data_IF_450116696139
#
_entry.id   IF_450116696139
#
_cell.length_a   1.000
_cell.length_b   1.000
_cell.length_c   1.000
_cell.angle_alpha   90.00
_cell.angle_beta   90.00
_cell.angle_gamma   90.00
#
_symmetry.space_group_name_H-M   'P 1'
#
loop_
_entity.id
_entity.type
_entity.pdbx_description
1 polymer ?
#
# COMPACT_ATOMS: atom_id res chain seq x y z
N UNK A 1 -46.22 -2.53 37.64
CA UNK A 1 -45.05 -2.64 38.70
C UNK A 1 -43.98 -3.62 37.75
N UNK A 2 -43.12 -3.23 37.05
CA UNK A 2 -42.10 -3.69 36.25
C UNK A 2 -40.73 -4.35 37.31
N UNK A 3 -40.94 -5.22 37.49
CA UNK A 3 -39.80 -6.46 37.73
C UNK A 3 -38.58 -5.86 37.02
N UNK A 4 -37.29 -5.64 37.91
CA UNK A 4 -35.91 -5.39 37.59
C UNK A 4 -35.23 -6.74 37.43
N UNK A 5 -35.31 -7.47 36.53
CA UNK A 5 -34.52 -8.83 36.81
C UNK A 5 -33.00 -8.37 36.83
N UNK A 6 -32.52 -8.41 37.89
CA UNK A 6 -30.70 -8.16 38.07
C UNK A 6 -30.65 -9.86 37.44
N UNK A 7 -29.70 -9.58 36.31
CA UNK A 7 -29.07 -9.94 35.75
C UNK A 7 -27.43 -10.39 36.50
N UNK A 8 -27.93 -11.74 37.53
CA UNK A 8 -26.65 -12.17 38.07
C UNK A 8 -26.33 -13.12 37.09
N UNK A 9 -24.99 -12.73 36.81
CA UNK A 9 -24.15 -13.66 36.00
C UNK A 9 -23.19 -14.83 37.45
N UNK A 10 -23.62 -16.36 37.09
CA UNK A 10 -23.32 -17.01 37.79
C UNK A 10 -21.67 -16.87 37.52
N UNK A 11 -20.74 -17.55 38.31
CA UNK A 11 -19.53 -18.27 38.09
C UNK A 11 -18.69 -18.77 37.05
N UNK A 12 -19.71 -19.90 36.79
CA UNK A 12 -19.54 -20.09 35.27
C UNK A 12 -19.56 -19.16 33.95
N UNK A 13 -20.51 -18.55 34.23
CA UNK A 13 -20.96 -17.31 33.34
C UNK A 13 -19.97 -16.47 33.21
N UNK A 14 -19.41 -16.23 34.25
CA UNK A 14 -18.08 -15.35 34.37
C UNK A 14 -17.07 -15.96 33.88
N UNK A 15 -16.53 -16.81 34.11
CA UNK A 15 -15.36 -17.90 33.94
C UNK A 15 -15.64 -18.29 32.45
N UNK A 16 -16.52 -18.49 31.31
CA UNK A 16 -16.87 -18.13 29.96
C UNK A 16 -16.24 -17.06 29.64
N UNK A 17 -17.23 -15.98 30.05
CA UNK A 17 -16.90 -14.34 29.41
C UNK A 17 -15.17 -14.65 29.54
N UNK A 18 -14.33 -14.64 30.93
CA UNK A 18 -12.86 -14.72 30.87
C UNK A 18 -12.23 -15.03 29.53
N UNK A 19 -12.42 -16.10 29.61
CA UNK A 19 -12.11 -17.63 29.04
C UNK A 19 -12.18 -16.55 26.99
N UNK A 20 -13.81 -15.91 26.73
CA UNK A 20 -13.42 -15.78 25.71
C UNK A 20 -12.55 -14.26 25.22
N UNK A 21 -12.83 -13.52 26.93
CA UNK A 21 -12.11 -12.22 26.29
C UNK A 21 -10.57 -12.23 26.08
N UNK A 22 -9.94 -13.55 27.38
CA UNK A 22 -8.07 -14.00 27.00
C UNK A 22 -8.36 -14.61 25.90
N UNK A 23 -9.03 -15.39 24.55
CA UNK A 23 -8.67 -15.51 23.30
C UNK A 23 -9.24 -14.17 22.15
N UNK A 24 -9.51 -13.55 22.81
CA UNK A 24 -9.99 -12.34 22.14
C UNK A 24 -8.72 -11.26 21.83
N UNK A 25 -8.25 -11.44 23.26
CA UNK A 25 -6.95 -10.25 23.51
C UNK A 25 -5.76 -11.44 22.67
N UNK A 26 -5.92 -12.35 22.95
CA UNK A 26 -4.79 -12.98 21.82
C UNK A 26 -4.76 -12.85 20.72
N UNK A 27 -5.89 -13.20 20.18
CA UNK A 27 -6.30 -13.02 18.59
C UNK A 27 -5.72 -11.23 18.10
N UNK A 28 -6.04 -10.53 19.03
CA UNK A 28 -5.68 -9.42 18.65
C UNK A 28 -4.44 -8.27 18.70
N UNK A 29 -3.26 -9.54 19.88
CA UNK A 29 -2.29 -9.62 20.03
C UNK A 29 -1.29 -9.91 18.56
N UNK A 30 -1.87 -11.01 18.02
CA UNK A 30 -1.38 -11.96 16.71
C UNK A 30 -1.31 -11.00 15.79
N UNK A 31 -2.98 -10.53 15.75
CA UNK A 31 -2.69 -9.23 14.72
C UNK A 31 -2.01 -8.37 14.46
N UNK A 32 -2.12 -7.96 15.82
CA UNK A 32 -0.75 -6.54 16.20
C UNK A 32 0.84 -6.66 15.78
N UNK A 33 0.72 -8.40 15.96
CA UNK A 33 2.24 -8.94 15.74
C UNK A 33 2.47 -9.01 14.48
N UNK A 34 1.38 -9.42 13.40
CA UNK A 34 1.37 -9.65 12.27
C UNK A 34 0.97 -7.97 11.06
N UNK A 35 0.79 -7.46 11.65
CA UNK A 35 0.44 -5.82 11.18
C UNK A 35 2.14 -5.31 11.30
N UNK A 36 2.78 -5.49 12.41
CA UNK A 36 3.83 -4.64 12.53
C UNK A 36 5.13 -5.73 12.33
N UNK A 37 4.80 -7.06 11.47
CA UNK A 37 5.67 -7.75 11.03
C UNK A 37 6.48 -7.18 9.74
N UNK A 38 7.75 -6.77 9.47
CA UNK A 38 8.92 -6.43 7.96
C UNK A 38 7.37 -5.67 7.51
N UNK A 39 7.41 -5.48 5.86
CA UNK A 39 7.29 -4.93 4.86
C UNK A 39 6.04 -4.47 5.87
N UNK A 40 4.80 -5.39 6.07
CA UNK A 40 3.82 -4.36 6.58
C UNK A 40 3.55 -3.50 7.83
N UNK A 41 4.74 -3.59 8.11
CA UNK A 41 4.80 -2.25 9.12
C UNK A 41 5.69 -1.07 8.24
N UNK A 42 6.61 -1.44 7.40
CA UNK A 42 6.98 -0.67 6.57
C UNK A 42 6.04 0.21 5.30
N UNK A 43 5.23 -0.72 5.31
CA UNK A 43 4.15 -0.32 3.53
C UNK A 43 2.81 -0.86 4.10
N UNK A 44 2.33 -1.34 4.88
CA UNK A 44 0.99 -1.47 4.86
C UNK A 44 0.79 -3.01 4.47
N UNK A 45 -0.36 -3.33 4.33
CA UNK A 45 -0.64 -4.67 4.01
C UNK A 45 -1.64 -4.41 2.96
N UNK A 46 -1.03 -5.54 1.79
CA UNK A 46 -1.81 -5.60 0.75
C UNK A 46 -2.54 -6.49 1.02
N UNK A 47 -3.86 -6.24 0.66
CA UNK A 47 -5.56 -7.19 0.81
C UNK A 47 -6.01 -7.65 -0.12
N UNK A 48 -5.73 -7.56 -1.52
CA UNK A 48 -6.38 -7.52 -2.92
C UNK A 48 -5.75 -9.05 -3.70
N UNK A 49 -6.29 -9.50 -4.22
CA UNK A 49 -5.76 -10.21 -5.08
C UNK A 49 -4.86 -10.03 -6.05
N UNK A 50 -5.46 -9.18 -7.40
CA UNK A 50 -4.92 -8.53 -8.10
C UNK A 50 -4.70 -6.81 -7.86
N UNK A 51 -3.16 -6.61 -8.11
CA UNK A 51 -3.00 -5.41 -8.21
C UNK A 51 -1.77 -4.87 -8.91
N UNK A 52 -2.31 -3.30 -8.94
CA UNK A 52 -0.88 -2.75 -10.05
C UNK A 52 0.06 -2.04 -8.75
N UNK A 53 1.59 -2.42 -8.64
CA UNK A 53 2.11 -2.02 -7.39
C UNK A 53 2.83 -0.21 -7.99
N UNK A 54 2.51 1.03 -8.24
CA UNK A 54 3.23 2.03 -8.76
C UNK A 54 4.18 2.47 -7.48
N UNK A 55 5.24 2.51 -8.01
CA UNK A 55 6.43 2.80 -7.05
C UNK A 55 6.97 4.31 -7.49
N UNK A 56 6.41 5.28 -6.74
CA UNK A 56 6.90 7.00 -6.94
C UNK A 56 8.07 7.09 -6.25
N UNK A 57 9.07 7.28 -7.03
CA UNK A 57 10.74 7.80 -6.77
C UNK A 57 11.16 8.87 -7.11
N UNK A 58 10.17 9.88 -7.87
CA UNK A 58 10.28 10.70 -8.76
C UNK A 58 11.05 11.93 -8.18
N UNK A 59 10.65 12.20 -6.37
CA UNK A 59 11.13 12.78 -5.89
C UNK A 59 12.41 12.85 -4.89
N UNK A 60 12.93 11.83 -4.75
CA UNK A 60 13.53 10.89 -3.86
C UNK A 60 15.22 11.48 -3.91
N UNK A 61 15.67 11.87 -2.85
CA UNK A 61 16.98 11.93 -2.55
C UNK A 61 18.05 10.36 -3.02
N UNK A 62 18.84 10.27 -3.56
CA UNK A 62 20.03 9.33 -3.34
C UNK A 62 19.81 8.48 -2.38
N UNK A 63 20.20 9.23 -1.23
CA UNK A 63 20.56 8.84 0.05
C UNK A 63 19.25 7.61 1.08
N UNK A 64 18.44 8.63 0.68
CA UNK A 64 16.95 7.70 1.41
C UNK A 64 15.99 7.05 0.08
N UNK A 65 16.52 6.65 -1.28
CA UNK A 65 16.14 6.08 -1.97
C UNK A 65 16.31 4.43 -2.20
N UNK A 66 17.69 4.13 -1.44
CA UNK A 66 17.78 2.95 -0.89
C UNK A 66 17.41 2.09 -0.27
N UNK A 67 17.29 2.42 1.00
CA UNK A 67 16.24 2.26 1.94
C UNK A 67 14.69 2.12 1.62
N UNK A 68 13.97 3.27 0.78
CA UNK A 68 12.81 3.26 0.13
C UNK A 68 12.78 1.70 -0.93
N UNK A 69 13.55 1.74 -1.66
CA UNK A 69 14.02 0.34 -1.93
C UNK A 69 13.87 -1.11 -2.02
N UNK A 70 14.63 -0.92 -0.95
CA UNK A 70 14.79 -2.26 0.11
C UNK A 70 13.36 -2.38 0.68
N UNK A 71 12.49 -1.60 1.02
CA UNK A 71 11.31 -2.01 1.93
C UNK A 71 10.57 -2.52 1.00
N UNK A 72 10.56 -1.86 -0.52
CA UNK A 72 9.72 -2.22 -1.70
C UNK A 72 10.34 -3.95 -2.15
N UNK A 73 11.37 -4.27 -2.22
CA UNK A 73 11.54 -5.39 -2.49
C UNK A 73 11.25 -6.33 -1.45
N UNK A 74 11.25 -5.94 -0.55
CA UNK A 74 11.06 -6.37 1.42
C UNK A 74 9.17 -6.79 0.77
N UNK A 75 8.61 -6.04 0.48
CA UNK A 75 7.23 -5.76 0.34
C UNK A 75 6.49 -6.84 -0.48
N UNK A 76 7.59 -6.83 -2.68
CA UNK A 76 7.34 -7.68 -2.99
C UNK A 76 7.32 -9.42 -2.55
N UNK A 77 8.59 -9.60 -1.82
CA UNK A 77 9.03 -10.68 -1.33
C UNK A 77 8.06 -11.57 -0.81
N UNK A 78 7.66 -10.55 0.00
CA UNK A 78 6.51 -10.94 1.12
C UNK A 78 5.20 -11.13 1.22
N UNK A 79 4.57 -10.21 0.87
CA UNK A 79 3.34 -9.73 0.10
C UNK A 79 2.60 -10.26 -1.23
N UNK A 80 3.57 -9.25 -2.31
CA UNK A 80 2.95 -9.62 -3.47
C UNK A 80 3.12 -10.85 -4.01
N UNK A 81 4.27 -12.13 -3.86
CA UNK A 81 4.65 -13.57 -4.12
C UNK A 81 3.42 -13.65 -3.34
N UNK A 82 2.39 -13.43 -2.73
CA UNK A 82 1.13 -14.17 -2.10
C UNK A 82 -0.64 -13.83 -2.90
N UNK A 83 -0.52 -13.01 -3.77
CA UNK A 83 -1.25 -12.51 -4.68
C UNK A 83 -1.47 -13.24 -5.93
N UNK A 84 -2.30 -13.47 -6.36
CA UNK A 84 -2.89 -14.27 -8.03
C UNK A 84 -2.11 -13.06 -9.30
N UNK A 85 -2.36 -12.04 -9.02
CA UNK A 85 -1.58 -11.47 -10.02
C UNK A 85 -1.18 -10.03 -9.66
N UNK A 86 -0.10 -9.70 -10.48
CA UNK A 86 0.49 -8.08 -10.33
C UNK A 86 0.98 -7.32 -11.41
N UNK A 87 1.21 -6.05 -11.46
CA UNK A 87 2.12 -5.62 -12.19
C UNK A 87 2.90 -4.63 -11.57
N UNK A 88 4.19 -4.15 -12.09
CA UNK A 88 4.91 -2.49 -11.41
C UNK A 88 5.06 -1.81 -12.38
N UNK A 89 4.50 -0.91 -12.24
CA UNK A 89 4.45 0.44 -12.85
C UNK A 89 5.78 1.55 -11.99
N UNK A 90 6.85 2.18 -12.03
CA UNK A 90 8.17 2.83 -11.70
C UNK A 90 7.57 3.97 -12.74
N UNK A 91 7.62 5.02 -11.31
CA UNK A 91 7.95 6.65 -12.07
C UNK A 91 9.03 7.26 -11.25
N UNK A 92 9.73 7.46 -12.19
CA UNK A 92 11.52 8.50 -11.94
C UNK A 92 11.15 9.31 -12.97
N UNK A 93 12.08 9.93 -13.62
CA UNK A 93 12.28 10.58 -14.85
C UNK A 93 11.69 10.48 -16.14
N UNK A 94 10.81 9.39 -15.82
CA UNK A 94 9.70 8.80 -16.96
C UNK A 94 8.75 7.22 -16.46
N UNK A 95 7.92 6.96 -17.00
CA UNK A 95 7.09 6.00 -16.41
C UNK A 95 7.59 5.05 -17.26
N UNK A 96 7.82 3.53 -16.44
CA UNK A 96 8.44 2.05 -17.30
C UNK A 96 7.48 1.02 -16.27
N UNK A 97 7.52 0.27 -17.08
CA UNK A 97 6.42 -0.94 -16.49
C UNK A 97 7.36 -2.39 -16.90
N UNK A 98 6.91 -3.63 -15.70
CA UNK A 98 7.29 -4.33 -15.46
C UNK A 98 7.38 -5.30 -16.52
N UNK A 99 5.47 -5.47 -17.21
CA UNK A 99 5.14 -6.17 -18.13
C UNK A 99 3.68 -5.23 -18.54
N UNK A 100 3.29 -5.30 -20.03
CA UNK A 100 2.09 -4.35 -20.15
C UNK A 100 0.57 -4.22 -19.22
N UNK A 101 0.35 -5.33 -18.83
CA UNK A 101 -0.52 -5.65 -18.37
C UNK A 101 -0.12 -6.61 -16.89
N UNK A 102 -1.02 -6.96 -16.10
CA UNK A 102 -1.64 -7.76 -15.22
C UNK A 102 -0.57 -9.74 -15.29
N UNK A 103 0.38 -9.77 -14.57
CA UNK A 103 0.92 -11.25 -14.50
C UNK A 103 0.49 -12.01 -13.68
N UNK A 104 0.51 -13.32 -13.81
CA UNK A 104 0.30 -14.22 -12.87
C UNK A 104 1.54 -14.64 -12.24
N UNK A 105 1.14 -14.84 -10.55
CA UNK A 105 2.01 -15.01 -9.96
C UNK A 105 2.63 -16.64 -10.10
N UNK A 106 3.79 -16.33 -10.73
CA UNK A 106 4.94 -17.80 -10.90
C UNK A 106 5.76 -17.93 -10.21
N UNK A 107 6.28 -19.46 -9.74
CA UNK A 107 7.69 -19.43 -9.07
C UNK A 107 8.41 -18.60 -10.11
N UNK A 108 9.26 -17.76 -9.74
CA UNK A 108 10.73 -16.91 -10.10
C UNK A 108 9.93 -15.41 -10.63
N UNK A 109 8.93 -15.12 -10.87
CA UNK A 109 8.30 -13.68 -11.91
C UNK A 109 8.00 -12.81 -10.23
N UNK A 110 7.96 -13.13 -9.34
CA UNK A 110 8.23 -11.60 -8.61
C UNK A 110 9.51 -11.85 -8.38
N UNK A 111 11.01 -12.30 -8.44
CA UNK A 111 11.72 -12.29 -8.41
C UNK A 111 12.91 -11.63 -9.92
N UNK A 112 12.01 -11.50 -11.13
CA UNK A 112 12.00 -10.82 -12.60
C UNK A 112 11.64 -9.96 -12.22
N UNK A 113 10.36 -9.39 -11.26
CA UNK A 113 9.94 -7.98 -11.06
C UNK A 113 10.70 -6.89 -10.42
N UNK A 114 11.53 -8.11 -9.54
CA UNK A 114 12.74 -7.23 -8.32
C UNK A 114 14.14 -6.93 -9.11
N UNK A 115 14.58 -8.01 -9.80
CA UNK A 115 15.55 -8.30 -10.71
C UNK A 115 15.45 -6.37 -11.56
N UNK A 116 14.42 -6.23 -12.14
CA UNK A 116 14.47 -5.01 -12.77
C UNK A 116 14.11 -3.91 -12.74
N UNK A 117 13.43 -4.38 -10.87
CA UNK A 117 13.32 -2.71 -10.07
C UNK A 117 14.97 -2.34 -9.91
N UNK A 118 15.67 -3.33 -9.93
CA UNK A 118 17.28 -2.69 -10.04
C UNK A 118 17.85 -2.13 -10.52
N UNK A 119 17.56 -2.90 -12.15
CA UNK A 119 17.81 -2.97 -13.11
C UNK A 119 17.71 -1.31 -13.92
N UNK A 120 15.96 -0.92 -13.50
CA UNK A 120 15.50 0.38 -13.61
C UNK A 120 16.50 1.77 -12.82
N UNK A 121 16.80 1.21 -11.76
CA UNK A 121 17.30 2.12 -10.48
C UNK A 121 18.36 3.02 -11.66
N UNK A 122 19.67 1.58 -11.43
CA UNK A 122 20.75 1.72 -11.92
C UNK A 122 20.89 2.75 -13.68
N UNK A 123 19.62 2.69 -13.98
CA UNK A 123 20.11 2.95 -15.51
C UNK A 123 19.32 4.74 -15.32
N UNK A 124 18.69 5.27 -14.49
CA UNK A 124 17.71 6.40 -14.27
C UNK A 124 18.48 7.40 -13.08
N UNK A 125 19.75 7.45 -13.28
CA UNK A 125 20.83 8.50 -12.41
C UNK A 125 20.96 9.56 -13.16
N UNK A 126 20.23 9.37 -14.20
CA UNK A 126 20.47 10.96 -15.13
C UNK A 126 19.30 11.45 -16.12
N UNK A 127 17.90 10.99 -15.48
CA UNK A 127 17.06 11.27 -16.20
C UNK A 127 16.35 12.78 -15.59
N UNK A 128 15.85 13.67 -16.08
CA UNK A 128 15.14 14.88 -15.42
C UNK A 128 13.96 14.52 -15.13
N UNK A 129 14.29 14.70 -13.47
CA UNK A 129 13.11 14.73 -12.47
C UNK A 129 11.69 15.44 -13.11
N UNK A 130 10.53 13.91 -13.65
CA UNK A 130 9.56 14.98 -14.12
C UNK A 130 8.42 13.84 -12.89
N UNK A 131 7.01 14.14 -13.06
CA UNK A 131 5.99 13.94 -11.69
C UNK A 131 5.40 13.10 -12.95
N UNK A 132 5.05 11.81 -12.82
CA UNK A 132 4.66 10.78 -13.89
C UNK A 132 2.89 10.45 -13.15
N UNK A 133 2.73 10.36 -12.19
CA UNK A 133 1.95 10.11 -11.26
C UNK A 133 0.45 10.22 -12.00
N UNK A 134 0.01 10.51 -12.17
CA UNK A 134 -1.25 11.05 -12.91
C UNK A 134 -1.34 9.81 -13.91
N UNK A 135 -0.44 9.78 -14.86
CA UNK A 135 -0.43 8.84 -15.96
C UNK A 135 -0.07 7.17 -15.44
N UNK A 136 0.74 7.27 -14.54
CA UNK A 136 0.99 5.90 -13.68
C UNK A 136 -0.85 5.38 -13.03
N UNK A 137 -1.48 6.23 -12.31
CA UNK A 137 -2.70 5.81 -11.67
C UNK A 137 -3.81 5.70 -12.83
N UNK A 138 -3.62 6.49 -13.96
CA UNK A 138 -4.54 6.33 -15.27
C UNK A 138 -4.42 5.02 -15.88
N UNK A 139 -3.52 4.38 -16.28
CA UNK A 139 -2.96 3.23 -16.91
C UNK A 139 -3.29 2.22 -15.76
N UNK A 140 -3.36 2.42 -14.60
CA UNK A 140 -3.43 1.46 -13.30
C UNK A 140 -4.97 1.41 -13.29
N UNK A 141 -6.01 2.02 -13.27
CA UNK A 141 -7.22 1.88 -13.42
C UNK A 141 -8.07 1.86 -14.37
N UNK A 142 -7.66 1.99 -15.77
CA UNK A 142 -7.68 1.14 -17.02
C UNK A 142 -7.32 -0.18 -17.33
N UNK A 143 -6.81 -0.45 -16.49
CA UNK A 143 -5.71 -2.19 -16.45
C UNK A 143 -6.73 -3.30 -15.99
N UNK A 144 -7.96 -4.18 -16.74
CA UNK A 144 -8.59 -4.67 -16.69
C UNK A 144 -8.45 -6.02 -15.70
N UNK A 145 -9.12 -6.21 -14.89
CA UNK A 145 -8.98 -7.36 -14.31
C UNK A 145 -8.29 -6.95 -12.86
N UNK A 146 -7.61 -5.38 -12.54
CA UNK A 146 -7.36 -5.19 -11.93
C UNK A 146 -8.09 -4.69 -10.46
N UNK A 147 -8.05 -5.15 -9.06
CA UNK A 147 -8.85 -5.32 -7.73
C UNK A 147 -8.12 -3.89 -7.11
N UNK A 148 -7.15 -3.78 -7.24
CA UNK A 148 -6.85 -2.02 -6.72
C UNK A 148 -5.17 -1.64 -7.07
N UNK A 149 -5.09 -0.34 -6.87
CA UNK A 149 -3.65 -0.08 -6.78
C UNK A 149 -3.32 0.32 -5.81
N UNK A 150 -1.85 0.06 -5.46
CA UNK A 150 -0.71 0.54 -4.44
C UNK A 150 -0.37 1.69 -4.80
N UNK A 151 -0.06 2.60 -4.42
CA UNK A 151 1.07 3.86 -4.54
C UNK A 151 2.39 3.51 -3.55
N UNK A 152 3.21 3.73 -3.95
CA UNK A 152 4.37 3.46 -2.53
C UNK A 152 5.54 4.77 -3.01
N UNK A 153 5.64 5.39 -1.71
CA UNK A 153 5.61 6.89 -2.24
C UNK A 153 6.52 7.43 -1.28
N UNK A 154 7.84 8.03 -0.89
CA UNK A 154 8.19 8.73 -0.10
C UNK A 154 7.65 10.32 0.54
N UNK A 155 6.25 10.54 -0.63
CA UNK A 155 5.51 11.58 0.07
C UNK A 155 6.11 12.88 -0.13
N UNK A 156 7.10 13.26 -1.30
CA UNK A 156 7.68 14.90 -1.27
C UNK A 156 6.72 15.42 -2.45
N UNK A 157 5.67 14.79 -2.27
CA UNK A 157 4.76 15.67 -3.19
C UNK A 157 3.26 16.40 -3.10
N UNK A 158 2.80 17.54 -2.84
CA UNK A 158 1.54 17.81 -2.94
C UNK A 158 0.73 17.48 -4.01
N UNK A 159 -0.58 16.30 -3.58
CA UNK A 159 -1.13 15.65 -4.81
C UNK A 159 -2.27 16.88 -5.09
N UNK A 160 -2.56 17.97 -4.79
CA UNK A 160 -3.68 19.10 -4.98
C UNK A 160 -3.14 19.49 -5.90
N UNK A 161 -1.78 19.95 -6.65
CA UNK A 161 -1.46 20.07 -8.11
C UNK A 161 -2.17 19.26 -9.51
N UNK A 162 -2.75 18.13 -8.91
CA UNK A 162 -3.59 17.07 -9.85
C UNK A 162 -4.99 16.97 -9.75
N UNK A 163 -5.17 18.11 -9.55
CA UNK A 163 -6.85 18.07 -9.52
C UNK A 163 -7.59 17.38 -10.22
N UNK A 164 -7.05 16.93 -11.39
CA UNK A 164 -7.58 15.87 -12.92
C UNK A 164 -7.48 14.61 -11.76
N UNK A 165 -6.50 14.61 -11.48
CA UNK A 165 -6.65 12.94 -10.70
C UNK A 165 -7.48 12.43 -9.53
N UNK A 166 -8.07 13.39 -9.05
CA UNK A 166 -8.96 13.57 -8.18
C UNK A 166 -10.25 13.19 -8.66
N UNK A 167 -10.70 13.97 -9.73
CA UNK A 167 -12.14 13.81 -10.86
C UNK A 167 -11.76 12.29 -11.22
N UNK A 168 -10.80 11.68 -11.68
CA UNK A 168 -10.46 10.36 -12.27
C UNK A 168 -11.14 9.62 -11.17
N UNK A 169 -10.12 9.68 -9.98
CA UNK A 169 -10.32 8.47 -8.85
C UNK A 169 -11.93 8.78 -8.09
N UNK A 170 -12.43 9.63 -8.24
CA UNK A 170 -14.07 9.42 -8.07
C UNK A 170 -14.59 9.03 -8.40
N UNK A 171 -14.50 8.76 -10.54
CA UNK A 171 -15.41 8.13 -11.37
C UNK A 171 -14.47 6.47 -11.35
N UNK A 172 -13.40 6.21 -10.52
CA UNK A 172 -13.25 5.24 -10.46
C UNK A 172 -13.81 3.85 -9.70
N UNK A 173 -13.71 2.82 -9.92
CA UNK A 173 -14.30 1.69 -9.02
C UNK A 173 -13.18 0.86 -8.51
N UNK A 174 -12.22 1.00 -8.90
CA UNK A 174 -10.68 0.62 -8.09
C UNK A 174 -10.02 1.25 -7.20
N UNK A 175 -10.20 1.00 -6.02
CA UNK A 175 -9.08 1.62 -4.66
C UNK A 175 -7.99 1.59 -5.26
N UNK A 176 -7.59 2.78 -4.89
CA UNK A 176 -5.86 3.12 -4.50
C UNK A 176 -5.60 3.41 -3.06
N UNK A 177 -4.45 2.42 -2.64
CA UNK A 177 -3.97 2.49 -1.77
C UNK A 177 -2.77 3.53 -1.65
N UNK A 178 -2.03 4.42 -0.39
CA UNK A 178 -1.29 4.70 -0.37
C UNK A 178 -0.45 4.34 0.51
N UNK A 179 1.06 3.72 0.23
CA UNK A 179 2.09 3.67 1.34
C UNK A 179 3.21 4.56 1.52
N UNK A 180 3.33 5.78 2.48
CA UNK A 180 4.05 6.90 2.48
C UNK A 180 5.42 6.44 3.40
N UNK A 181 6.05 6.11 2.99
CA UNK A 181 7.93 5.57 3.38
C UNK A 181 8.54 6.99 4.17
N UNK A 182 8.49 7.01 5.28
CA UNK A 182 9.41 8.68 5.51
C UNK A 182 8.75 9.92 4.83
N UNK A 183 7.75 10.26 5.69
CA UNK A 183 6.83 11.14 4.56
C UNK A 183 8.06 12.87 5.56
N UNK A 184 8.28 13.80 4.70
CA UNK A 184 8.82 14.66 5.45
C UNK A 184 8.36 16.02 4.90
N UNK A 185 6.94 15.75 4.24
CA UNK A 185 5.92 17.32 4.08
C UNK A 185 4.41 16.44 4.33
N UNK A 186 4.35 17.19 5.47
CA UNK A 186 3.02 17.12 6.49
C UNK A 186 2.05 17.92 5.26
N UNK A 187 2.05 18.86 4.63
CA UNK A 187 0.76 19.41 3.45
C UNK A 187 0.60 18.24 2.31
N UNK A 188 1.27 17.52 2.29
CA UNK A 188 1.55 16.04 1.14
C UNK A 188 0.59 15.04 1.82
N UNK A 189 0.57 15.07 2.96
CA UNK A 189 0.21 13.95 3.65
C UNK A 189 -1.73 14.10 4.28
N UNK A 190 -2.15 15.34 4.35
CA UNK A 190 -3.86 15.50 3.85
C UNK A 190 -3.89 15.66 2.73
N UNK A 191 -3.15 15.66 1.64
CA UNK A 191 -3.58 15.32 0.48
C UNK A 191 -3.77 13.71 0.06
N UNK A 192 -2.80 13.24 0.75
CA UNK A 192 -3.37 11.65 0.55
C UNK A 192 -4.44 11.01 1.16
N UNK A 193 -4.33 11.67 2.24
CA UNK A 193 -5.70 11.34 3.42
C UNK A 193 -7.08 11.91 2.27
N UNK A 194 -7.06 12.98 1.74
CA UNK A 194 -7.88 13.45 1.11
C UNK A 194 -8.26 12.45 -0.14
N UNK A 195 -7.09 11.86 -0.76
CA UNK A 195 -7.30 11.07 -1.83
C UNK A 195 -7.83 9.56 -1.53
N UNK A 196 -7.73 9.08 -0.72
CA UNK A 196 -7.56 8.09 -0.33
C UNK A 196 -9.53 7.62 0.20
N UNK A 197 -10.18 8.62 0.98
CA UNK A 197 -11.10 9.03 1.17
C UNK A 197 -12.10 9.17 -0.04
N UNK A 198 -11.57 9.92 -1.10
CA UNK A 198 -12.26 9.85 -2.20
C UNK A 198 -12.41 8.16 -3.13
N UNK A 199 -11.56 7.56 -2.84
CA UNK A 199 -11.59 6.20 -3.81
C UNK A 199 -11.46 5.16 -3.08
N UNK A 200 -11.86 5.31 -1.64
CA UNK A 200 -12.30 4.42 -1.17
C UNK A 200 -10.73 3.11 -0.82
N UNK A 201 -9.76 4.22 -0.72
CA UNK A 201 -8.41 3.54 -0.48
C UNK A 201 -8.27 3.73 1.06
N UNK A 202 -6.84 3.47 1.39
CA UNK A 202 -6.18 3.16 2.61
C UNK A 202 -4.93 3.82 2.72
N UNK A 203 -4.47 4.65 3.23
CA UNK A 203 -3.43 5.51 4.04
C UNK A 203 -2.37 4.50 4.64
N UNK A 204 -0.89 3.97 4.60
CA UNK A 204 -0.30 3.90 5.54
C UNK A 204 0.88 4.72 5.25
N UNK A 205 1.41 5.07 6.62
CA UNK A 205 2.60 5.92 7.23
C UNK A 205 3.15 5.57 7.68
N UNK A 206 4.80 4.91 7.40
CA UNK A 206 6.26 4.97 8.15
C UNK A 206 6.67 6.27 8.53
N UNK A 207 6.73 6.24 9.73
CA UNK A 207 8.17 7.20 10.00
C UNK A 207 9.09 6.66 11.35
N UNK A 208 9.91 6.29 10.77
CA UNK A 208 11.17 5.81 12.15
C UNK A 208 11.32 6.39 13.20
#
# INVERSE_FOLDING_TARGET
MKTLKEVCANDAQLLRIEQQLNQFVSLLKSRLQWLNSSSRLLLGALVHSHAIIIIDSSLSDANQLTSFLDAVKLFLKEQVSAIVKFNIIRCTGGLTSFADNLLKVLPGVVQEGIQWLDEAHSSSFNAPMTNNLIEAVTRAIACEGNDAVYILTQGRSALRSYSSLFNMLQLSHVPVNISVYECTDPGALDDYKELCRVCNGRLHVYNP
#
